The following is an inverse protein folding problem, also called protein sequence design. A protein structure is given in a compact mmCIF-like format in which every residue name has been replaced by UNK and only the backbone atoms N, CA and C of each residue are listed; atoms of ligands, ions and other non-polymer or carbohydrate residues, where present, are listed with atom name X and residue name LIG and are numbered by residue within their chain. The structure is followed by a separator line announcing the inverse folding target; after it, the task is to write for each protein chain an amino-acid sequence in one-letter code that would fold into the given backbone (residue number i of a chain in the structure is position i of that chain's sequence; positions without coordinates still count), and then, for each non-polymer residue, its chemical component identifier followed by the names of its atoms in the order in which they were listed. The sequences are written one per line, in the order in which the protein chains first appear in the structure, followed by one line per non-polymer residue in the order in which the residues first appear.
data_IF_382894130904
#
_entry.id   IF_382894130904
#
_cell.length_a   1.000
_cell.length_b   1.000
_cell.length_c   1.000
_cell.angle_alpha   90.00
_cell.angle_beta   90.00
_cell.angle_gamma   90.00
#
_symmetry.space_group_name_H-M   'P 1'
#
loop_
_entity.id
_entity.type
_entity.pdbx_description
1 polymer ?
#
# COMPACT_ATOMS: atom_id res chain seq x y z
N UNK A 1 14.83 1.92 7.61
CA UNK A 1 14.01 2.88 6.57
C UNK A 1 13.12 2.49 5.90
N UNK A 2 12.45 3.77 5.90
CA UNK A 2 11.31 4.01 5.08
C UNK A 2 10.94 4.44 3.62
N UNK A 3 11.11 3.77 2.84
CA UNK A 3 11.25 4.23 1.39
C UNK A 3 9.39 4.17 0.89
N UNK A 4 9.23 5.48 0.18
CA UNK A 4 7.96 6.32 -0.49
C UNK A 4 8.51 6.16 -2.25
N UNK A 5 8.07 4.67 -2.82
CA UNK A 5 7.37 4.84 -4.29
C UNK A 5 6.63 5.49 -4.92
N UNK A 6 6.81 6.75 -4.88
CA UNK A 6 5.36 7.83 -5.32
C UNK A 6 6.42 8.75 -6.01
N UNK A 7 5.42 9.14 -7.39
CA UNK A 7 6.18 10.01 -7.84
C UNK A 7 6.31 11.27 -7.34
N UNK A 8 5.48 11.61 -6.21
CA UNK A 8 5.49 12.94 -5.39
C UNK A 8 5.26 12.33 -3.93
N UNK A 9 6.31 11.96 -2.91
CA UNK A 9 6.26 11.36 -1.63
C UNK A 9 5.54 12.41 -0.38
N UNK A 10 5.27 13.51 -0.93
CA UNK A 10 4.30 14.83 -0.41
C UNK A 10 2.79 13.94 -0.06
N UNK A 11 2.35 13.49 -1.04
CA UNK A 11 1.08 12.78 -1.43
C UNK A 11 0.27 12.00 0.00
N UNK A 12 1.86 11.22 0.36
CA UNK A 12 1.20 10.26 2.01
C UNK A 12 2.09 10.71 2.95
N UNK A 13 2.71 11.86 3.35
CA UNK A 13 2.73 13.13 4.17
C UNK A 13 1.73 13.40 5.73
N UNK A 14 1.01 12.49 5.43
CA UNK A 14 -0.02 12.93 6.33
C UNK A 14 -0.78 11.61 7.05
N UNK A 15 -1.63 10.90 8.26
CA UNK A 15 -2.26 9.85 7.97
C UNK A 15 -3.19 9.63 7.02
N UNK A 16 -3.29 8.41 7.14
CA UNK A 16 -4.50 8.04 5.67
C UNK A 16 -5.50 8.47 6.23
N UNK A 17 -6.70 8.25 5.28
CA UNK A 17 -7.98 8.62 5.84
C UNK A 17 -8.66 7.17 6.37
N UNK A 18 -8.12 6.06 5.68
CA UNK A 18 -8.64 4.75 6.13
C UNK A 18 -7.90 3.79 5.54
N UNK A 19 -7.51 2.77 6.00
CA UNK A 19 -6.48 1.69 6.17
C UNK A 19 -7.43 0.02 6.20
N UNK A 20 -7.27 -0.74 5.33
CA UNK A 20 -7.83 -1.68 4.87
C UNK A 20 -6.39 -3.43 5.74
N UNK A 21 -6.36 -3.82 6.25
CA UNK A 21 -4.98 -4.71 6.78
C UNK A 21 -5.49 -6.04 5.96
N UNK A 22 -4.24 -6.04 5.11
CA UNK A 22 -4.51 -7.18 4.28
C UNK A 22 -3.85 -8.59 5.39
N UNK A 23 -2.74 -8.47 5.95
CA UNK A 23 -2.19 -9.11 7.05
C UNK A 23 -1.68 -8.69 7.97
N UNK A 24 -1.56 -8.70 9.24
CA UNK A 24 -1.09 -8.79 10.58
C UNK A 24 -1.09 -9.79 11.82
N UNK A 25 -1.67 -10.87 11.71
CA UNK A 25 -1.33 -11.70 12.46
C UNK A 25 -0.24 -12.92 11.83
N UNK A 26 0.92 -12.76 12.78
CA UNK A 26 1.99 -13.77 11.96
C UNK A 26 2.92 -13.01 11.24
N UNK A 27 4.52 -13.29 11.43
CA UNK A 27 5.17 -13.04 10.36
C UNK A 27 5.72 -14.02 9.66
N UNK A 28 5.40 -14.15 8.18
CA UNK A 28 6.10 -15.14 7.09
C UNK A 28 7.74 -14.40 6.72
N UNK A 29 8.22 -15.11 6.65
CA UNK A 29 9.52 -15.10 5.62
C UNK A 29 9.62 -14.98 4.02
N UNK A 30 10.04 -13.76 3.33
CA UNK A 30 10.22 -14.10 1.76
C UNK A 30 11.58 -13.68 2.07
N UNK A 31 12.40 -14.59 0.68
CA UNK A 31 13.88 -14.36 1.14
C UNK A 31 14.61 -14.03 2.57
N UNK A 32 15.27 -13.16 2.55
CA UNK A 32 15.99 -12.77 3.68
C UNK A 32 15.24 -12.14 4.41
N UNK A 33 13.80 -11.22 4.46
CA UNK A 33 13.02 -10.74 4.56
C UNK A 33 11.89 -10.81 5.80
N UNK A 34 11.71 -10.77 7.13
CA UNK A 34 10.51 -10.92 7.59
C UNK A 34 9.47 -9.92 7.74
N UNK A 35 8.65 -10.36 6.94
CA UNK A 35 7.71 -9.91 7.23
C UNK A 35 6.46 -9.64 8.13
N UNK A 36 6.34 -8.42 8.46
CA UNK A 36 5.42 -7.82 10.18
C UNK A 36 4.15 -7.75 9.95
N UNK A 37 3.84 -7.06 8.42
CA UNK A 37 2.14 -6.41 8.23
C UNK A 37 2.29 -6.04 6.52
N UNK A 38 1.21 -6.35 5.91
CA UNK A 38 0.72 -5.56 4.90
C UNK A 38 -0.65 -4.80 4.73
N UNK A 39 -0.72 -3.60 4.42
CA UNK A 39 -2.37 -3.16 4.49
C UNK A 39 -2.10 -2.32 2.97
N UNK A 40 -3.41 -1.95 2.81
CA UNK A 40 -3.92 -0.34 2.39
C UNK A 40 -4.12 0.30 2.68
N UNK A 41 -4.19 1.49 2.45
CA UNK A 41 -3.85 3.06 2.76
C UNK A 41 -4.92 3.45 1.35
N UNK A 42 -6.28 4.27 2.32
CA UNK A 42 -6.52 5.35 1.08
C UNK A 42 -5.90 6.31 1.76
N UNK A 43 -5.89 7.54 0.80
CA UNK A 43 -5.86 8.88 1.45
C UNK A 43 -6.77 9.59 0.12
N UNK A 44 -7.33 10.69 0.63
CA UNK A 44 -8.50 11.20 -0.05
C UNK A 44 -7.49 12.70 -0.44
N UNK A 45 -7.56 12.98 -1.57
CA UNK A 45 -7.22 14.08 -2.22
C UNK A 45 -8.18 15.51 -3.06
N UNK A 46 -8.04 15.49 -3.41
CA UNK A 46 -9.36 17.07 -4.08
C UNK A 46 -10.14 16.13 -4.36
N UNK A 47 -12.06 17.09 -3.63
CA UNK A 47 -13.35 16.75 -4.38
C UNK A 47 -13.42 17.59 -5.36
N UNK A 48 -14.16 16.55 -6.37
CA UNK A 48 -15.10 17.38 -7.55
C UNK A 48 -16.25 16.99 -7.38
N UNK A 49 -17.35 17.88 -7.96
CA UNK A 49 -18.73 18.20 -7.64
C UNK A 49 -19.50 16.45 -8.15
N UNK A 50 -19.24 16.43 -9.21
CA UNK A 50 -19.77 15.56 -9.90
C UNK A 50 -19.24 13.78 -9.54
N UNK A 51 -18.02 13.70 -9.50
CA UNK A 51 -16.87 12.83 -9.29
C UNK A 51 -16.79 12.03 -8.31
N UNK A 52 -16.82 13.31 -6.64
CA UNK A 52 -16.72 13.07 -5.66
C UNK A 52 -14.84 13.08 -5.51
N UNK A 53 -14.61 12.27 -3.97
CA UNK A 53 -13.07 12.21 -3.80
C UNK A 53 -12.07 11.68 -4.92
N UNK A 54 -10.98 11.94 -5.09
CA UNK A 54 -9.92 11.44 -5.54
C UNK A 54 -9.17 11.04 -5.17
N UNK A 55 -9.47 9.82 -5.10
CA UNK A 55 -8.78 8.33 -3.79
C UNK A 55 -7.43 8.33 -4.37
N UNK A 56 -6.43 8.13 -3.12
CA UNK A 56 -4.96 7.49 -3.92
C UNK A 56 -4.76 6.13 -2.84
N UNK A 57 -4.87 4.86 -3.66
CA UNK A 57 -4.80 3.90 -2.74
C UNK A 57 -3.48 3.46 -2.61
N UNK A 58 -2.58 3.26 -1.86
CA UNK A 58 -0.66 2.55 -1.58
C UNK A 58 -0.75 1.45 -0.85
N UNK A 59 -0.28 0.65 -1.45
CA UNK A 59 0.03 -0.51 -0.42
C UNK A 59 1.42 -0.18 0.34
N UNK A 60 1.37 -0.88 1.58
CA UNK A 60 2.24 -0.27 2.45
C UNK A 60 2.65 -1.86 3.05
N UNK A 61 4.43 -2.27 2.61
CA UNK A 61 4.61 -3.43 3.46
C UNK A 61 5.53 -3.44 4.39
N UNK A 62 5.88 -3.71 5.71
CA UNK A 62 6.73 -3.47 6.73
C UNK A 62 7.26 -5.06 7.17
N UNK A 63 8.48 -4.63 6.99
CA UNK A 63 9.72 -5.91 7.25
C UNK A 63 10.86 -5.29 8.39
N UNK A 64 11.32 -6.41 8.45
CA UNK A 64 12.73 -5.98 9.54
C UNK A 64 13.71 -5.45 9.27
N UNK A 65 14.07 -5.10 7.89
CA UNK A 65 14.72 -4.41 7.55
C UNK A 65 14.46 -3.04 6.82
N UNK A 66 13.09 -2.75 7.01
CA UNK A 66 11.94 -1.51 6.77
C UNK A 66 10.64 -1.31 6.59
N UNK A 67 10.14 -0.69 5.76
CA UNK A 67 9.22 0.02 5.15
C UNK A 67 8.68 0.10 3.77
N UNK A 68 8.26 -0.44 2.92
CA UNK A 68 8.00 0.74 1.73
C UNK A 68 6.33 0.80 1.51
N UNK A 69 6.39 2.41 0.76
CA UNK A 69 4.78 2.65 0.54
C UNK A 69 4.75 2.95 -0.91
N UNK A 70 4.23 2.04 -1.85
CA UNK A 70 3.60 2.58 -3.26
C UNK A 70 2.48 2.18 -3.48
N UNK A 71 2.60 3.42 -5.11
CA UNK A 71 0.76 3.98 -5.22
C UNK A 71 0.13 2.07 -5.69
N UNK A 72 -0.67 1.87 -5.44
CA UNK A 72 -1.47 0.86 -5.32
C UNK A 72 -2.35 1.03 -7.22
N UNK A 73 -3.56 1.69 -6.55
CA UNK A 73 -4.33 2.75 -7.75
C UNK A 73 -4.84 3.83 -7.08
N UNK A 74 -5.25 4.83 -7.95
CA UNK A 74 -5.53 6.20 -8.27
C UNK A 74 -6.72 6.22 -8.94
N UNK A 75 -7.47 7.50 -8.38
CA UNK A 75 -8.79 8.07 -9.38
C UNK A 75 -10.19 8.20 -8.90
N UNK A 76 -10.83 8.72 -9.29
CA UNK A 76 -12.44 8.98 -8.97
C UNK A 76 -12.82 7.48 -8.70
N UNK A 77 -12.60 6.91 -7.97
CA UNK A 77 -13.33 5.41 -7.62
C UNK A 77 -14.26 5.04 -7.20
N UNK A 78 -14.93 6.44 -6.47
CA UNK A 78 -16.51 6.14 -6.36
C UNK A 78 -16.77 5.97 -4.75
N UNK A 79 -17.83 5.25 -4.31
CA UNK A 79 -17.86 4.92 -2.73
C UNK A 79 -16.71 3.76 -2.36
N UNK A 80 -16.30 3.41 -1.08
CA UNK A 80 -15.84 2.22 -0.68
C UNK A 80 -14.34 1.73 -1.66
N UNK A 81 -13.26 2.42 -2.25
CA UNK A 81 -12.84 2.07 -3.05
C UNK A 81 -11.76 1.24 -2.37
N UNK A 82 -11.18 1.13 -0.90
CA UNK A 82 -10.35 0.94 -0.49
C UNK A 82 -10.96 -0.82 0.03
N UNK A 83 -11.32 -0.77 0.55
CA UNK A 83 -12.58 -2.27 0.86
C UNK A 83 -12.63 -3.31 -0.66
N UNK A 84 -12.83 -2.31 -1.75
CA UNK A 84 -12.91 -3.21 -3.38
C UNK A 84 -11.50 -3.48 -3.41
N UNK A 85 -10.66 -2.86 -3.57
CA UNK A 85 -9.19 -3.66 -3.86
C UNK A 85 -8.81 -4.52 -2.73
N UNK A 86 -9.04 -4.44 -1.47
CA UNK A 86 -8.65 -5.20 -0.81
C UNK A 86 -9.22 -6.69 -0.96
N UNK A 87 -10.69 -6.57 -1.33
CA UNK A 87 -11.34 -7.79 -1.49
C UNK A 87 -10.91 -7.92 -3.10
N UNK A 88 -10.63 -7.33 -4.17
CA UNK A 88 -10.12 -8.06 -5.00
C UNK A 88 -8.65 -8.48 -5.20
N UNK A 89 -7.63 -7.90 -3.89
CA UNK A 89 -6.31 -8.44 -3.81
C UNK A 89 -6.52 -9.44 -2.93
N UNK A 90 -7.43 -10.01 -2.29
CA UNK A 90 -7.35 -11.33 -1.61
C UNK A 90 -8.03 -12.42 -2.49
N UNK A 91 -8.92 -12.27 -3.18
CA UNK A 91 -9.59 -13.52 -4.10
C UNK A 91 -8.67 -13.55 -5.35
N UNK A 92 -7.46 -12.56 -5.48
CA UNK A 92 -5.91 -12.86 -6.34
C UNK A 92 -5.23 -13.56 -6.20
N UNK A 93 -4.68 -13.33 -5.18
CA UNK A 93 -3.45 -13.71 -4.05
C UNK A 93 -2.58 -12.71 -4.44
N UNK A 94 -3.02 -11.47 -4.79
CA UNK A 94 -2.43 -10.36 -5.22
C UNK A 94 -1.26 -10.02 -3.85
N UNK A 95 -1.56 -10.00 -2.72
CA UNK A 95 -0.70 -9.94 -1.85
C UNK A 95 0.59 -10.24 -2.08
N UNK A 96 0.97 -11.17 -2.20
CA UNK A 96 1.98 -11.64 -2.77
C UNK A 96 2.95 -10.96 -3.69
N UNK A 97 2.14 -10.61 -4.48
CA UNK A 97 2.77 -9.52 -5.58
C UNK A 97 3.39 -8.15 -4.85
N UNK A 98 2.42 -7.49 -3.80
CA UNK A 98 2.93 -6.51 -3.45
C UNK A 98 3.73 -6.63 -2.74
N UNK A 99 4.18 -7.69 -1.75
CA UNK A 99 5.34 -7.98 -1.02
C UNK A 99 6.63 -8.38 -1.83
N UNK A 100 6.62 -9.26 -2.83
CA UNK A 100 7.50 -9.28 -3.45
C UNK A 100 8.17 -7.58 -4.31
N UNK A 101 7.45 -7.03 -4.81
CA UNK A 101 7.91 -5.53 -5.55
C UNK A 101 8.57 -4.88 -4.07
N UNK A 102 7.86 -5.31 -2.75
CA UNK A 102 8.77 -4.62 -2.09
C UNK A 102 10.08 -4.65 -1.74
N UNK A 103 9.96 -6.33 -1.44
CA UNK A 103 11.22 -7.00 -0.84
C UNK A 103 11.98 -6.20 -2.11
N UNK A 104 12.01 -6.17 -3.99
CA UNK A 104 13.14 -5.59 -4.54
C UNK A 104 12.72 -4.35 -4.59
N UNK A 105 12.30 -3.41 -3.96
CA UNK A 105 12.65 -2.20 -4.00
C UNK A 105 13.42 -2.25 -2.43
N UNK A 106 13.64 -2.40 -1.34
CA UNK A 106 14.42 -2.51 0.28
C UNK A 106 15.66 -3.35 -0.65
N UNK A 107 15.83 -4.09 -1.32
CA UNK A 107 17.26 -4.76 -1.97
C UNK A 107 18.08 -3.81 -2.86
N UNK A 108 17.41 -3.11 -3.31
CA UNK A 108 17.91 -1.83 -4.29
C UNK A 108 18.40 -0.79 -3.68
N UNK A 109 18.31 -0.31 -2.32
CA UNK A 109 18.67 0.49 -1.58
C UNK A 109 19.22 0.25 -0.42
N UNK A 110 19.15 -1.27 -0.16
CA UNK A 110 20.39 -1.82 0.75
C UNK A 110 21.61 -2.28 0.24
N UNK A 111 22.00 -2.12 -1.45
CA UNK A 111 23.11 -2.73 -2.01
C UNK A 111 23.81 -0.79 -2.10
#
# INVERSE_FOLDING_TARGET
MKIIDLHNPERVNKSPDDIEILMSSGSFVQDEFVISKVELRLYKERNDEKLGAFSLITSFVETDKGSVEMIFDEGFRGNDPLKRTRDFLISNLGISALVLRSIICLREKLD
#
